data_IF_033280163659
#
_entry.id   IF_033280163659
#
_cell.length_a   1.000
_cell.length_b   1.000
_cell.length_c   1.000
_cell.angle_alpha   90.00
_cell.angle_beta   90.00
_cell.angle_gamma   90.00
#
_symmetry.space_group_name_H-M   'P 1'
#
loop_
_entity.id
_entity.type
_entity.pdbx_description
1 polymer ?
#
# COMPACT_ATOMS: atom_id res chain seq x y z
N UNK A 1 -26.08 50.81 -30.80
CA UNK A 1 -26.40 50.57 -29.49
C UNK A 1 -25.60 49.42 -28.87
N UNK A 2 -25.04 50.14 -27.98
CA UNK A 2 -23.82 49.53 -26.93
C UNK A 2 -24.08 48.37 -26.48
N UNK A 3 -23.47 46.89 -26.32
CA UNK A 3 -23.69 46.31 -25.31
C UNK A 3 -22.40 45.81 -25.32
N UNK A 4 -21.65 46.59 -23.84
CA UNK A 4 -20.43 46.11 -23.17
C UNK A 4 -20.40 44.90 -22.79
N UNK A 5 -19.79 44.20 -23.12
CA UNK A 5 -19.56 43.21 -22.81
C UNK A 5 -18.37 43.27 -21.59
N UNK A 6 -18.41 43.40 -20.46
CA UNK A 6 -17.08 43.31 -19.33
C UNK A 6 -16.90 41.61 -18.99
N UNK A 7 -15.96 40.83 -19.77
CA UNK A 7 -15.41 39.85 -19.32
C UNK A 7 -14.54 40.39 -18.54
N UNK A 8 -14.81 39.75 -16.67
CA UNK A 8 -14.39 39.54 -15.45
C UNK A 8 -13.41 38.15 -15.86
N UNK A 9 -12.44 38.51 -16.37
CA UNK A 9 -10.82 37.39 -15.92
C UNK A 9 -11.09 37.01 -14.83
N UNK A 10 -11.45 36.47 -13.58
CA UNK A 10 -11.01 36.33 -12.64
C UNK A 10 -10.42 35.32 -12.89
N UNK A 11 -8.60 36.13 -12.53
CA UNK A 11 -7.39 35.12 -11.84
C UNK A 11 -7.78 34.50 -10.52
N UNK A 12 -8.04 33.08 -10.63
CA UNK A 12 -8.28 32.77 -9.51
C UNK A 12 -6.63 32.92 -8.54
N UNK A 13 -6.80 32.90 -7.82
CA UNK A 13 -5.18 32.83 -6.72
C UNK A 13 -4.82 31.88 -6.42
N UNK A 14 -3.35 32.04 -6.68
CA UNK A 14 -2.45 30.96 -6.54
C UNK A 14 -2.55 30.10 -4.91
N UNK A 15 -2.60 29.23 -5.54
CA UNK A 15 -2.94 28.07 -3.94
C UNK A 15 -1.09 28.90 -3.22
N UNK A 16 -1.82 28.78 -1.16
CA UNK A 16 -0.77 29.18 -0.68
C UNK A 16 0.15 28.48 -0.53
N UNK A 17 1.75 28.89 -0.75
CA UNK A 17 3.22 28.39 -1.27
C UNK A 17 2.70 26.90 0.76
N UNK A 18 2.66 25.93 0.76
CA UNK A 18 2.85 25.06 1.95
C UNK A 18 4.38 25.45 2.19
N UNK A 19 5.23 26.35 3.26
CA UNK A 19 6.37 26.41 3.71
C UNK A 19 6.80 24.63 3.62
N UNK A 20 7.49 24.32 3.31
CA UNK A 20 8.45 22.99 3.79
C UNK A 20 9.10 23.19 5.43
N UNK A 21 8.22 23.11 6.20
CA UNK A 21 8.83 22.55 7.45
C UNK A 21 9.45 21.42 8.14
N UNK A 22 10.57 21.39 7.10
CA UNK A 22 11.53 20.06 7.44
C UNK A 22 12.39 21.05 8.05
N UNK A 23 11.87 20.95 9.66
CA UNK A 23 12.52 20.37 10.58
C UNK A 23 12.75 18.91 10.74
N UNK A 24 13.79 18.85 10.29
CA UNK A 24 14.75 17.29 10.48
C UNK A 24 15.19 17.96 12.05
N UNK A 25 14.08 17.10 12.94
CA UNK A 25 15.13 16.82 14.49
C UNK A 25 15.90 16.11 14.07
N UNK A 26 17.25 16.63 13.51
CA UNK A 26 18.50 15.26 13.83
C UNK A 26 18.66 15.13 15.30
N UNK A 27 17.68 14.22 15.64
CA UNK A 27 18.13 13.07 17.02
C UNK A 27 19.47 12.99 16.70
N UNK A 28 20.43 13.98 17.08
CA UNK A 28 22.49 13.63 17.23
C UNK A 28 22.53 12.58 18.58
N UNK A 29 21.63 12.11 19.18
CA UNK A 29 21.90 10.71 20.13
C UNK A 29 21.90 9.48 19.94
N UNK A 30 23.28 9.18 18.55
CA UNK A 30 23.69 8.13 18.16
C UNK A 30 24.82 7.84 19.05
N UNK A 31 24.96 7.79 20.32
CA UNK A 31 26.31 6.92 21.27
C UNK A 31 26.84 6.11 20.03
N UNK A 32 27.99 5.98 19.56
CA UNK A 32 28.18 4.65 19.22
C UNK A 32 28.56 3.44 19.71
N UNK A 33 27.78 3.27 20.61
CA UNK A 33 27.22 1.95 21.60
C UNK A 33 28.03 0.85 20.60
N UNK A 34 29.25 0.23 20.76
CA UNK A 34 29.69 -0.94 19.92
C UNK A 34 28.49 -1.71 19.84
N UNK A 35 27.70 -1.92 18.86
CA UNK A 35 26.61 -2.19 18.77
C UNK A 35 27.40 -3.62 17.66
N UNK A 36 27.87 -4.99 18.72
CA UNK A 36 28.09 -5.74 17.46
C UNK A 36 27.03 -6.67 16.96
N UNK A 37 26.46 -5.96 15.61
CA UNK A 37 25.90 -6.29 14.72
C UNK A 37 25.89 -8.09 14.30
N UNK A 38 25.08 -8.71 14.49
CA UNK A 38 25.06 -10.45 14.19
C UNK A 38 25.05 -10.08 12.74
N UNK A 39 25.75 -10.27 11.45
CA UNK A 39 25.20 -10.12 10.65
C UNK A 39 24.96 -11.24 9.49
N UNK A 40 25.03 -12.36 10.71
CA UNK A 40 24.47 -13.58 10.13
C UNK A 40 23.22 -13.89 10.49
N UNK A 41 22.74 -12.97 11.84
CA UNK A 41 21.66 -13.29 12.06
C UNK A 41 20.81 -11.99 12.29
N UNK A 42 20.03 -11.61 10.91
CA UNK A 42 19.79 -10.28 11.09
C UNK A 42 18.54 -9.99 11.35
N UNK A 43 18.05 -8.75 12.09
CA UNK A 43 17.05 -8.91 12.85
C UNK A 43 15.91 -8.51 11.97
N UNK A 44 14.50 -9.60 12.28
CA UNK A 44 13.04 -9.86 11.44
C UNK A 44 12.81 -8.47 11.14
N UNK A 45 12.77 -7.90 11.74
CA UNK A 45 12.01 -6.12 11.89
C UNK A 45 12.62 -5.15 11.09
N UNK A 46 13.81 -5.56 11.06
CA UNK A 46 15.04 -4.82 9.87
C UNK A 46 15.22 -5.00 8.59
N UNK A 47 15.20 -6.73 8.51
CA UNK A 47 15.03 -7.42 7.35
C UNK A 47 13.54 -6.66 6.38
N UNK A 48 12.57 -6.88 7.32
CA UNK A 48 11.02 -6.40 6.53
C UNK A 48 11.15 -4.78 6.36
N UNK A 49 12.22 -3.70 6.36
CA UNK A 49 12.08 -2.61 6.06
C UNK A 49 13.05 -2.20 4.94
N UNK A 50 14.31 -3.22 4.79
CA UNK A 50 14.83 -3.40 3.65
C UNK A 50 14.21 -3.32 2.05
N UNK A 51 14.62 -3.06 1.34
CA UNK A 51 14.11 -3.28 0.17
C UNK A 51 14.22 -4.70 -0.05
N UNK A 52 13.04 -5.21 -1.06
CA UNK A 52 13.15 -6.29 -1.51
C UNK A 52 14.20 -7.62 -1.72
N UNK A 53 14.74 -6.65 -2.49
CA UNK A 53 16.40 -6.82 -3.19
C UNK A 53 17.99 -6.69 -3.03
N UNK A 54 17.71 -6.05 -1.23
CA UNK A 54 18.48 -5.87 -0.49
C UNK A 54 18.84 -6.60 0.93
N UNK A 55 17.70 -7.48 0.79
CA UNK A 55 17.40 -8.14 2.13
C UNK A 55 18.60 -9.47 1.86
N UNK A 56 18.90 -10.15 2.82
CA UNK A 56 19.51 -11.46 2.99
C UNK A 56 19.15 -12.09 1.99
N UNK A 57 17.98 -12.25 2.19
CA UNK A 57 17.42 -13.83 1.66
C UNK A 57 16.57 -12.85 0.88
N UNK A 58 16.44 -12.61 -0.85
CA UNK A 58 15.62 -11.71 -1.42
C UNK A 58 13.82 -12.47 -1.59
N UNK A 59 13.00 -11.72 -1.14
CA UNK A 59 11.41 -12.26 -1.14
C UNK A 59 10.82 -10.96 -1.62
N UNK A 60 9.77 -11.71 -2.08
CA UNK A 60 8.58 -10.24 -2.60
C UNK A 60 7.97 -9.85 -1.26
N UNK A 61 7.29 -8.59 -1.74
CA UNK A 61 6.34 -8.24 -0.72
C UNK A 61 4.60 -8.44 -0.64
N UNK A 62 4.65 -9.39 -1.83
CA UNK A 62 3.48 -9.79 -2.22
C UNK A 62 3.23 -11.07 -1.33
N UNK A 63 1.77 -11.49 -1.53
CA UNK A 63 1.48 -12.87 -0.93
C UNK A 63 0.57 -13.26 -1.55
N UNK A 64 -0.02 -14.41 -1.38
CA UNK A 64 -1.34 -14.98 -1.85
C UNK A 64 -2.31 -15.28 -0.74
N UNK A 65 -3.78 -15.58 -0.86
CA UNK A 65 -4.51 -15.11 0.77
C UNK A 65 -5.53 -16.29 -0.04
N UNK A 66 -6.58 -16.90 0.87
CA UNK A 66 -7.18 -17.67 1.27
C UNK A 66 -8.48 -16.35 1.45
N UNK A 67 -9.56 -16.41 0.08
CA UNK A 67 -10.75 -15.72 0.64
C UNK A 67 -12.13 -16.48 0.22
N UNK A 68 -12.52 -15.96 1.57
CA UNK A 68 -13.68 -17.03 1.86
C UNK A 68 -14.99 -15.91 1.57
N UNK A 69 -16.00 -16.51 0.16
CA UNK A 69 -16.95 -15.58 0.32
C UNK A 69 -18.65 -16.14 1.12
N UNK A 70 -19.04 -14.37 1.32
CA UNK A 70 -19.72 -14.69 2.14
C UNK A 70 -21.12 -15.10 1.93
N UNK A 71 -21.41 -15.52 0.86
CA UNK A 71 -22.45 -15.68 0.07
C UNK A 71 -22.53 -17.07 0.01
N UNK A 72 -21.48 -17.97 -0.47
CA UNK A 72 -21.29 -19.12 -0.53
C UNK A 72 -20.37 -20.15 -0.04
N UNK A 73 -19.74 -19.55 1.03
CA UNK A 73 -18.78 -19.97 1.75
C UNK A 73 -17.60 -20.54 1.42
N UNK A 74 -17.22 -20.67 -0.09
CA UNK A 74 -16.22 -21.10 -0.84
C UNK A 74 -15.24 -20.11 -1.04
N UNK A 75 -13.69 -20.58 -0.58
CA UNK A 75 -12.31 -20.89 -0.62
C UNK A 75 -12.02 -20.33 -2.08
N UNK A 76 -11.13 -19.03 -2.39
CA UNK A 76 -10.80 -18.68 -3.38
C UNK A 76 -9.42 -17.99 -3.28
N UNK A 77 -8.50 -18.79 -3.74
CA UNK A 77 -7.25 -17.96 -3.57
C UNK A 77 -6.78 -16.60 -4.29
N UNK A 78 -6.35 -15.59 -3.87
CA UNK A 78 -6.61 -14.58 -4.61
C UNK A 78 -5.25 -13.88 -3.89
N UNK A 79 -4.45 -13.23 -5.36
CA UNK A 79 -3.01 -12.55 -5.00
C UNK A 79 -3.49 -11.02 -4.55
N UNK A 80 -2.33 -10.69 -3.55
CA UNK A 80 -2.56 -9.47 -2.77
C UNK A 80 -2.54 -8.23 -3.96
N UNK A 81 -1.73 -8.18 -5.01
CA UNK A 81 -1.66 -7.55 -5.85
C UNK A 81 -2.22 -7.56 -6.99
N UNK A 82 -3.69 -8.17 -7.07
CA UNK A 82 -4.64 -8.98 -8.47
C UNK A 82 -4.54 -7.13 -8.95
N UNK A 83 -4.88 -7.48 -9.87
CA UNK A 83 -4.75 -6.40 -11.02
C UNK A 83 -5.95 -6.97 -11.80
N UNK A 84 -6.85 -7.32 -11.82
CA UNK A 84 -7.76 -8.15 -12.32
C UNK A 84 -8.99 -8.07 -11.32
N UNK A 85 -10.40 -7.79 -11.69
CA UNK A 85 -11.64 -8.19 -10.79
C UNK A 85 -11.40 -9.82 -10.38
N UNK A 86 -11.48 -10.18 -9.14
CA UNK A 86 -11.53 -11.36 -8.96
C UNK A 86 -13.16 -11.93 -8.82
N UNK A 87 -13.63 -12.96 -9.23
CA UNK A 87 -15.12 -13.20 -8.80
C UNK A 87 -15.01 -14.87 -8.48
N UNK A 88 -16.26 -14.89 -7.26
CA UNK A 88 -16.28 -16.34 -6.69
C UNK A 88 -17.16 -17.28 -7.66
N UNK A 89 -16.34 -17.88 -7.53
CA UNK A 89 -16.22 -19.35 -8.88
C UNK A 89 -17.80 -19.77 -9.00
N UNK A 90 -18.58 -19.83 -7.44
CA UNK A 90 -20.03 -20.77 -8.00
C UNK A 90 -20.93 -19.35 -7.60
N UNK A 91 -20.98 -18.58 -6.79
CA UNK A 91 -21.97 -17.29 -6.92
C UNK A 91 -21.87 -16.13 -7.59
N UNK A 92 -20.57 -16.30 -8.20
CA UNK A 92 -19.95 -14.84 -9.09
C UNK A 92 -20.22 -13.59 -8.55
N UNK A 93 -20.03 -13.41 -7.26
CA UNK A 93 -20.17 -12.19 -6.46
C UNK A 93 -18.47 -11.66 -6.46
N UNK A 94 -18.48 -10.55 -6.24
CA UNK A 94 -16.98 -9.32 -6.45
C UNK A 94 -15.96 -10.27 -5.37
N UNK A 95 -15.32 -10.94 -4.98
CA UNK A 95 -14.26 -10.94 -3.98
C UNK A 95 -13.73 -9.28 -4.00
N UNK A 96 -12.98 -9.19 -5.18
CA UNK A 96 -11.49 -8.47 -4.83
C UNK A 96 -11.87 -7.11 -6.14
N UNK A 97 -11.24 -6.14 -5.86
CA UNK A 97 -11.33 -4.99 -6.55
C UNK A 97 -9.31 -4.56 -6.55
N UNK A 98 -9.32 -4.55 -7.60
CA UNK A 98 -8.03 -3.84 -8.63
C UNK A 98 -7.78 -2.84 -7.54
N UNK A 99 -6.76 -2.28 -7.36
CA UNK A 99 -6.09 -1.07 -6.92
C UNK A 99 -4.31 -0.58 -7.85
N UNK A 100 -4.38 0.25 -7.51
CA UNK A 100 -3.19 0.77 -7.67
C UNK A 100 -1.18 0.18 -6.98
N UNK A 101 -2.20 -0.52 -5.82
CA UNK A 101 -1.53 -1.36 -5.00
C UNK A 101 -2.01 -2.17 -4.59
N UNK A 102 -2.25 -2.83 -3.34
CA UNK A 102 -3.25 -3.83 -2.36
C UNK A 102 -4.18 -3.72 -3.17
N UNK A 103 -4.77 -4.94 -3.33
CA UNK A 103 -6.15 -5.30 -4.29
C UNK A 103 -7.27 -5.00 -2.67
N UNK A 104 -8.26 -4.47 -3.07
CA UNK A 104 -9.24 -4.22 -1.96
C UNK A 104 -10.34 -5.21 -2.14
N UNK A 105 -10.64 -5.46 -0.58
CA UNK A 105 -11.43 -6.96 -0.81
C UNK A 105 -12.81 -6.27 -0.44
N UNK A 106 -13.67 -7.54 -0.98
CA UNK A 106 -15.12 -6.65 -0.69
C UNK A 106 -15.63 -6.59 0.98
N UNK A 107 -16.55 -6.04 1.04
CA UNK A 107 -17.12 -5.71 2.44
C UNK A 107 -17.88 -7.47 2.50
N UNK A 108 -17.72 -8.17 4.03
CA UNK A 108 -18.20 -9.39 4.46
C UNK A 108 -16.96 -10.10 4.12
N UNK A 109 -16.31 -10.55 3.20
CA UNK A 109 -15.08 -11.72 3.32
C UNK A 109 -14.12 -11.55 4.27
N UNK A 110 -14.13 -12.67 4.23
CA UNK A 110 -12.80 -12.95 5.14
C UNK A 110 -11.67 -12.95 4.27
N UNK A 111 -10.75 -13.36 5.24
CA UNK A 111 -9.28 -13.40 4.18
C UNK A 111 -8.46 -14.29 5.20
N UNK A 112 -7.60 -15.06 4.98
CA UNK A 112 -6.49 -15.98 5.81
C UNK A 112 -5.25 -15.82 4.28
N UNK A 113 -3.76 -15.08 5.28
CA UNK A 113 -2.77 -15.34 4.32
C UNK A 113 -2.16 -16.72 4.29
N UNK A 114 -1.99 -16.76 2.80
CA UNK A 114 -1.22 -18.27 2.75
C UNK A 114 -0.04 -18.62 3.15
N UNK A 115 0.21 -19.66 4.19
CA UNK A 115 1.76 -19.83 4.27
C UNK A 115 2.19 -20.90 3.78
N UNK A 116 3.58 -20.63 2.68
CA UNK A 116 4.32 -21.79 1.93
C UNK A 116 4.68 -22.72 2.95
#
# INVERSE_FOLDING_TARGET
FGSSLFGSSGASPPPPFCPPSHKVLRDSDTSPGNMDIDLLNPDAKEERSKHKLKRMIQSPNSFFMDVKCPGCLQITTVYSHAQTVVLCGNCKQMLCQPTGGLARLTEGCSFRKKVE
#
